data_IF_549944651244
#
_entry.id   IF_549944651244
#
_cell.length_a   1.000
_cell.length_b   1.000
_cell.length_c   1.000
_cell.angle_alpha   90.00
_cell.angle_beta   90.00
_cell.angle_gamma   90.00
#
_symmetry.space_group_name_H-M   'P 1'
#
loop_
_entity.id
_entity.type
_entity.pdbx_description
1 polymer ?
#
# COMPACT_ATOMS: atom_id res chain seq x y z
N UNK A 1 -12.97 5.46 6.02
CA UNK A 1 -11.79 4.26 5.51
C UNK A 1 -12.62 2.92 5.26
N UNK A 2 -11.79 2.20 4.53
CA UNK A 2 -12.54 1.14 3.75
C UNK A 2 -11.89 -0.13 3.98
N UNK A 3 -12.49 -1.33 4.00
CA UNK A 3 -11.71 -2.30 3.25
C UNK A 3 -11.65 -2.94 2.25
N UNK A 4 -10.60 -2.83 1.25
CA UNK A 4 -11.19 -3.99 0.05
C UNK A 4 -9.91 -5.27 0.12
N UNK A 5 -10.76 -5.80 -0.45
CA UNK A 5 -10.33 -7.01 -0.85
C UNK A 5 -10.12 -7.72 -2.08
N UNK A 6 -8.97 -8.45 -2.49
CA UNK A 6 -8.35 -8.71 -3.63
C UNK A 6 -9.13 -10.37 -4.13
N UNK A 7 -8.65 -10.80 -5.04
CA UNK A 7 -9.39 -11.88 -5.66
C UNK A 7 -8.54 -12.93 -4.96
N UNK A 8 -9.34 -14.18 -5.02
CA UNK A 8 -9.10 -15.21 -4.08
C UNK A 8 -7.41 -15.96 -4.60
N UNK A 9 -7.69 -16.05 -6.05
CA UNK A 9 -6.06 -16.46 -6.80
C UNK A 9 -5.28 -15.66 -6.80
N UNK A 10 -5.46 -14.28 -6.31
CA UNK A 10 -3.91 -13.93 -6.16
C UNK A 10 -3.03 -13.19 -5.05
N UNK A 11 -3.61 -12.43 -4.00
CA UNK A 11 -3.50 -12.17 -2.35
C UNK A 11 -4.40 -12.94 -1.32
N UNK A 12 -5.26 -12.88 -2.04
CA UNK A 12 -6.58 -13.03 -0.46
C UNK A 12 -6.32 -12.77 0.58
N UNK A 13 -6.35 -11.46 0.26
CA UNK A 13 -6.09 -10.64 1.48
C UNK A 13 -7.07 -9.24 1.56
N UNK A 14 -6.85 -8.90 2.76
CA UNK A 14 -8.08 -7.36 2.91
C UNK A 14 -7.09 -6.57 3.62
N UNK A 15 -6.88 -5.39 2.66
CA UNK A 15 -6.20 -4.14 2.80
C UNK A 15 -7.50 -2.41 3.46
N UNK A 16 -6.95 -1.87 4.31
CA UNK A 16 -7.46 -0.78 4.94
C UNK A 16 -6.94 0.31 4.51
N UNK A 17 -8.20 0.81 3.70
CA UNK A 17 -7.69 2.07 2.64
C UNK A 17 -8.12 3.21 2.92
N UNK A 18 -7.41 4.33 2.91
CA UNK A 18 -8.26 5.70 3.08
C UNK A 18 -7.37 6.44 2.41
N UNK A 19 -7.97 7.99 1.62
CA UNK A 19 -7.21 8.57 1.04
C UNK A 19 -6.04 9.48 1.88
N UNK A 20 -4.43 9.44 1.38
CA UNK A 20 -3.45 9.69 1.80
C UNK A 20 -3.99 11.40 2.60
N UNK A 21 -4.36 11.75 1.68
CA UNK A 21 -5.13 13.93 2.40
C UNK A 21 -5.63 13.62 3.46
N UNK A 22 -6.72 12.18 3.72
CA UNK A 22 -7.46 12.66 4.92
C UNK A 22 -6.77 11.32 6.12
N UNK A 23 -5.78 10.94 5.99
CA UNK A 23 -4.95 10.05 6.90
C UNK A 23 -4.17 10.84 8.67
N UNK A 24 -4.86 10.57 9.35
CA UNK A 24 -4.74 10.74 11.03
C UNK A 24 -4.17 9.91 11.88
N UNK A 25 -2.86 10.45 12.65
CA UNK A 25 -2.53 9.60 13.90
C UNK A 25 -3.07 8.48 14.27
N UNK A 26 -4.81 8.82 14.76
CA UNK A 26 -5.54 7.69 14.90
C UNK A 26 -5.36 6.74 14.06
N UNK A 27 -6.06 7.11 12.75
CA UNK A 27 -6.03 6.34 11.40
C UNK A 27 -4.62 5.86 11.50
N UNK A 28 -3.61 5.72 11.42
CA UNK A 28 -2.39 5.24 11.39
C UNK A 28 -2.16 4.19 12.94
N UNK A 29 -2.67 5.05 13.80
CA UNK A 29 -2.24 4.02 15.21
C UNK A 29 -3.64 2.84 15.15
N UNK A 30 -4.85 2.78 14.50
CA UNK A 30 -5.57 1.81 14.65
C UNK A 30 -4.85 0.63 13.67
N UNK A 31 -4.62 1.44 12.35
CA UNK A 31 -3.93 0.42 11.22
C UNK A 31 -2.75 -0.66 12.15
N UNK A 32 -1.66 -0.08 12.50
CA UNK A 32 -0.53 -0.56 13.12
C UNK A 32 -1.32 -1.65 14.07
N UNK A 33 -2.48 -1.01 15.18
CA UNK A 33 -2.98 -2.16 16.20
C UNK A 33 -3.45 -2.90 15.59
N UNK A 34 -4.58 -3.33 14.66
CA UNK A 34 -5.47 -3.93 14.35
C UNK A 34 -5.68 -4.48 12.52
N UNK A 35 -5.27 -3.71 12.12
CA UNK A 35 -4.57 -4.32 10.54
C UNK A 35 -3.29 -5.15 10.68
N UNK A 36 -2.07 -4.31 11.64
CA UNK A 36 -1.03 -5.52 11.88
C UNK A 36 0.17 -5.90 10.08
N UNK A 37 -0.21 -4.85 9.31
CA UNK A 37 0.34 -5.22 8.09
C UNK A 37 1.31 -4.11 8.11
N UNK A 38 1.68 -4.43 6.94
CA UNK A 38 3.23 -3.28 6.61
C UNK A 38 2.26 -1.65 6.28
N UNK A 39 2.44 -0.89 6.70
CA UNK A 39 1.91 0.63 7.05
C UNK A 39 2.21 1.66 5.11
N UNK A 40 1.55 1.39 3.50
CA UNK A 40 2.24 1.58 2.29
C UNK A 40 1.53 2.53 2.27
N UNK A 41 1.89 3.81 0.85
CA UNK A 41 1.54 4.67 0.82
C UNK A 41 1.27 4.58 -0.99
N UNK A 42 0.13 4.21 -1.30
CA UNK A 42 0.04 4.65 -3.17
C UNK A 42 0.40 5.66 -3.65
N UNK A 43 0.93 5.91 -4.32
CA UNK A 43 1.61 7.08 -5.52
C UNK A 43 1.63 6.98 -6.95
N UNK A 44 1.21 7.40 -8.06
CA UNK A 44 1.58 7.90 -9.11
C UNK A 44 2.73 7.37 -9.85
N UNK A 45 3.16 6.91 -11.05
CA UNK A 45 4.62 6.79 -11.24
C UNK A 45 5.05 8.78 -11.85
N UNK A 46 3.99 9.60 -11.73
CA UNK A 46 4.02 11.02 -12.14
C UNK A 46 4.66 11.41 -10.73
N UNK A 47 3.97 11.24 -9.60
CA UNK A 47 4.48 11.54 -8.29
C UNK A 47 5.76 11.07 -7.91
N UNK A 48 6.00 9.77 -7.69
CA UNK A 48 7.11 9.08 -7.65
C UNK A 48 8.46 10.00 -8.50
N UNK A 49 7.85 10.72 -9.46
CA UNK A 49 9.15 10.90 -10.48
C UNK A 49 9.36 12.65 -10.04
N UNK A 50 8.58 12.90 -9.21
CA UNK A 50 7.99 14.53 -8.80
C UNK A 50 9.35 14.60 -7.71
N UNK A 51 8.94 13.67 -6.56
CA UNK A 51 9.67 13.29 -5.88
C UNK A 51 11.17 12.94 -5.62
N UNK A 52 11.70 12.18 -6.74
CA UNK A 52 13.02 11.73 -7.25
C UNK A 52 12.72 10.21 -6.08
N UNK A 53 11.93 9.65 -6.29
CA UNK A 53 11.47 8.18 -5.86
C UNK A 53 11.69 6.94 -6.65
N UNK A 54 12.75 6.40 -7.01
CA UNK A 54 13.44 4.89 -7.66
C UNK A 54 12.83 3.81 -6.69
N UNK A 55 12.55 3.05 -8.10
CA UNK A 55 12.32 1.70 -7.17
C UNK A 55 13.22 1.20 -6.57
N UNK A 56 12.99 0.26 -5.02
CA UNK A 56 13.73 -0.50 -4.22
C UNK A 56 14.68 -1.18 -4.65
N UNK A 57 14.40 -2.02 -5.85
CA UNK A 57 15.31 -3.14 -6.40
C UNK A 57 15.27 -2.56 -8.05
N UNK A 58 16.44 -2.87 -8.40
CA UNK A 58 16.23 -2.86 -10.29
C UNK A 58 15.40 -4.20 -11.16
N UNK A 59 15.52 -5.15 -10.42
CA UNK A 59 14.90 -6.12 -11.09
C UNK A 59 13.77 -6.52 -9.76
N UNK A 60 12.48 -6.73 -9.81
CA UNK A 60 11.58 -7.37 -9.03
C UNK A 60 11.43 -8.48 -9.45
N UNK A 61 11.80 -9.54 -8.39
CA UNK A 61 11.56 -11.31 -8.51
C UNK A 61 10.75 -11.18 -7.84
N UNK A 62 9.64 -10.29 -7.16
CA UNK A 62 8.18 -11.24 -6.59
C UNK A 62 7.36 -12.06 -6.90
N UNK A 63 7.03 -12.98 -6.43
CA UNK A 63 6.29 -14.33 -6.14
C UNK A 63 4.86 -13.56 -6.79
N UNK A 64 4.32 -12.47 -6.27
CA UNK A 64 2.70 -12.30 -6.42
C UNK A 64 2.58 -10.51 -6.64
N UNK A 65 3.29 -10.04 -7.60
CA UNK A 65 3.95 -8.90 -8.03
C UNK A 65 4.18 -8.69 -9.47
N UNK A 66 3.63 -7.45 -10.23
CA UNK A 66 3.66 -7.41 -11.61
C UNK A 66 5.06 -7.32 -11.72
N UNK A 67 5.44 -7.97 -12.79
CA UNK A 67 6.88 -8.08 -13.32
C UNK A 67 8.10 -6.90 -13.40
#
# INVERSE_FOLDING_TARGET
>A
MAIVVDDKDRENEGDLIIPASCCTPEAINLRAKYARGLICVAITSKTARELGLSPMVESNTSLKGPP
#
